data_IF_839196652964
#
_entry.id   IF_839196652964
#
_cell.length_a   1.000
_cell.length_b   1.000
_cell.length_c   1.000
_cell.angle_alpha   90.00
_cell.angle_beta   90.00
_cell.angle_gamma   90.00
#
_symmetry.space_group_name_H-M   'P 1'
#
loop_
_entity.id
_entity.type
_entity.pdbx_description
1 polymer ?
#
# COMPACT_ATOMS: atom_id res chain seq x y z
N UNK A 1 18.35 -17.27 -18.42
CA UNK A 1 17.96 -16.81 -16.89
C UNK A 1 16.04 -16.78 -16.83
N UNK A 2 15.20 -16.99 -16.01
CA UNK A 2 14.15 -17.04 -16.35
C UNK A 2 13.84 -15.35 -15.79
N UNK A 3 13.40 -14.39 -16.21
CA UNK A 3 12.84 -12.79 -16.24
C UNK A 3 12.32 -13.06 -14.91
N UNK A 4 12.66 -12.22 -13.51
CA UNK A 4 11.76 -12.40 -12.87
C UNK A 4 10.29 -11.34 -12.80
N UNK A 5 9.28 -12.32 -12.85
CA UNK A 5 7.71 -11.29 -12.98
C UNK A 5 7.97 -9.82 -12.55
N UNK A 6 7.01 -9.08 -12.93
CA UNK A 6 7.03 -7.56 -12.62
C UNK A 6 5.41 -7.48 -12.45
N UNK A 7 5.32 -7.28 -11.20
CA UNK A 7 3.68 -7.17 -10.71
C UNK A 7 4.13 -5.31 -10.44
N UNK A 8 2.42 -4.64 -10.91
CA UNK A 8 2.17 -3.32 -10.37
C UNK A 8 0.84 -3.88 -9.74
N UNK A 9 1.00 -3.31 -8.33
CA UNK A 9 -0.64 -2.83 -8.00
C UNK A 9 -0.56 -1.42 -7.89
N UNK A 10 -1.57 -0.95 -8.70
CA UNK A 10 -2.28 0.39 -8.57
C UNK A 10 -2.96 0.63 -7.62
N UNK A 11 -2.67 1.57 -6.52
CA UNK A 11 -3.83 1.84 -6.01
C UNK A 11 -3.48 1.25 -4.34
N UNK A 12 -3.10 2.34 -3.32
CA UNK A 12 -2.86 2.09 -1.98
C UNK A 12 -4.13 1.81 -0.93
N UNK A 13 -5.04 1.58 -1.78
CA UNK A 13 -6.70 1.57 -1.03
C UNK A 13 -6.68 -0.04 -0.13
N UNK A 14 -7.72 0.28 0.35
CA UNK A 14 -8.32 -1.56 1.02
C UNK A 14 -7.35 -3.04 -0.08
N UNK A 15 -8.17 -2.62 -0.95
CA UNK A 15 -7.87 -3.84 -2.24
C UNK A 15 -6.17 -3.83 -2.09
N UNK A 16 -5.94 -2.92 -2.78
CA UNK A 16 -4.21 -2.55 -2.51
C UNK A 16 -3.49 -3.02 -1.54
N UNK A 17 -3.39 -2.75 -0.40
CA UNK A 17 -3.31 -3.17 0.72
C UNK A 17 -3.39 -4.27 1.02
N UNK A 18 -4.82 -4.99 1.01
CA UNK A 18 -4.70 -6.20 1.13
C UNK A 18 -3.66 -7.37 -0.08
N UNK A 19 -3.65 -6.99 -1.46
CA UNK A 19 -3.25 -7.70 -1.96
C UNK A 19 -2.05 -7.48 -1.82
N UNK A 20 -1.06 -6.64 -1.56
CA UNK A 20 0.33 -6.13 -1.07
C UNK A 20 0.96 -7.61 0.35
N UNK A 21 -0.29 -7.51 0.99
CA UNK A 21 -0.06 -8.20 2.38
C UNK A 21 0.12 -10.23 2.02
N UNK A 22 -1.09 -9.89 0.92
CA UNK A 22 -0.93 -11.37 0.65
C UNK A 22 0.04 -12.16 -0.84
N UNK A 23 0.47 -10.88 -1.24
CA UNK A 23 1.76 -10.73 -2.37
C UNK A 23 2.98 -11.69 -1.52
N UNK A 24 3.37 -10.67 -0.40
CA UNK A 24 3.86 -10.70 0.87
C UNK A 24 4.42 -12.39 0.96
N UNK A 25 3.50 -12.71 1.55
CA UNK A 25 2.64 -14.00 2.02
C UNK A 25 3.47 -15.01 1.21
N UNK A 26 2.60 -15.02 0.03
CA UNK A 26 3.07 -15.80 -0.93
C UNK A 26 4.17 -16.16 -1.93
N UNK A 27 4.70 -14.77 -2.25
CA UNK A 27 6.36 -14.84 -3.11
C UNK A 27 7.35 -15.26 -1.97
N UNK A 28 8.38 -15.96 -2.57
CA UNK A 28 9.60 -15.98 -2.13
C UNK A 28 9.86 -14.86 -2.55
N UNK A 29 11.50 -14.74 -1.65
CA UNK A 29 12.84 -13.74 -2.05
C UNK A 29 12.89 -13.96 -3.63
N UNK A 30 12.47 -12.73 -4.61
CA UNK A 30 13.03 -12.74 -5.83
C UNK A 30 12.27 -13.66 -6.83
N UNK A 31 11.38 -13.95 -6.53
CA UNK A 31 10.13 -14.82 -7.10
C UNK A 31 9.95 -13.98 -8.30
N UNK A 32 9.45 -12.75 -7.83
CA UNK A 32 9.00 -11.18 -8.54
C UNK A 32 9.32 -9.92 -7.42
N UNK A 33 9.15 -8.69 -8.60
CA UNK A 33 9.49 -7.49 -8.54
C UNK A 33 8.42 -6.97 -8.26
N UNK A 34 7.38 -6.37 -7.09
CA UNK A 34 6.61 -5.76 -7.20
C UNK A 34 6.49 -4.75 -6.78
N UNK A 35 5.95 -3.47 -7.25
CA UNK A 35 5.88 -2.11 -7.45
C UNK A 35 4.21 -1.53 -6.12
N UNK A 36 4.01 -0.93 -5.85
CA UNK A 36 2.69 -0.46 -5.05
C UNK A 36 2.64 1.28 -5.81
N UNK A 37 1.64 1.29 -6.57
CA UNK A 37 2.17 3.13 -7.21
C UNK A 37 0.54 3.86 -6.71
N UNK A 38 0.58 4.47 -5.97
CA UNK A 38 -0.60 5.36 -5.48
C UNK A 38 -0.17 6.92 -5.67
N UNK A 39 -1.34 7.67 -5.72
CA UNK A 39 -0.92 9.21 -6.42
C UNK A 39 -0.94 9.92 -4.71
N UNK A 40 -1.34 9.11 -3.55
CA UNK A 40 -0.86 9.69 -2.17
C UNK A 40 0.00 8.81 -1.54
N UNK A 41 0.69 9.30 -0.89
CA UNK A 41 1.87 8.37 0.59
C UNK A 41 1.16 7.99 1.10
N UNK A 42 0.19 7.86 1.36
CA UNK A 42 -0.59 7.27 2.64
C UNK A 42 -2.28 6.60 2.29
N UNK A 43 -2.28 5.44 2.70
CA UNK A 43 -4.07 5.09 2.52
C UNK A 43 -4.76 5.99 3.78
N UNK A 44 -5.68 6.40 2.67
CA UNK A 44 -7.22 7.30 4.15
C UNK A 44 -7.69 6.06 4.30
N UNK A 45 -8.24 5.93 5.68
CA UNK A 45 -9.18 4.56 6.14
C UNK A 45 -10.58 5.45 6.45
N UNK A 46 -11.05 5.78 5.00
CA UNK A 46 -12.36 6.39 4.48
C UNK A 46 -13.23 5.93 5.53
N UNK A 47 -13.29 4.72 6.27
CA UNK A 47 -14.72 4.89 7.62
C UNK A 47 -15.06 5.62 8.58
N UNK A 48 -13.44 6.42 8.35
CA UNK A 48 -13.21 6.92 9.95
C UNK A 48 -13.25 8.82 9.80
N UNK A 49 -13.47 9.29 7.95
CA UNK A 49 -13.68 10.55 7.93
C UNK A 49 -14.74 11.57 8.37
N UNK A 50 -15.58 10.80 8.82
CA UNK A 50 -16.74 11.67 9.91
C UNK A 50 -16.27 11.68 10.76
N UNK A 51 -15.67 10.92 11.86
CA UNK A 51 -15.09 11.68 12.94
C UNK A 51 -14.11 12.70 12.78
N UNK A 52 -13.23 13.14 11.82
CA UNK A 52 -12.00 14.03 11.36
C UNK A 52 -13.25 15.18 10.93
N UNK A 53 -14.41 14.98 10.37
CA UNK A 53 -15.08 16.01 10.18
C UNK A 53 -15.51 17.01 11.29
N UNK A 54 -16.45 15.68 12.01
CA UNK A 54 -17.04 15.92 12.92
C UNK A 54 -15.59 17.09 14.36
N UNK A 55 -14.43 16.81 14.49
CA UNK A 55 -13.21 16.91 15.36
C UNK A 55 -13.24 16.10 16.34
N UNK A 56 -13.89 14.52 16.19
CA UNK A 56 -13.24 13.55 17.58
C UNK A 56 -12.26 13.08 17.30
N UNK A 57 -11.99 12.60 16.03
CA UNK A 57 -10.47 12.39 15.64
C UNK A 57 -9.38 13.50 14.79
N UNK A 58 -8.03 13.68 15.08
CA UNK A 58 -7.15 14.78 14.24
C UNK A 58 -7.07 14.05 13.01
N UNK A 59 -6.42 14.18 11.61
CA UNK A 59 -6.40 13.80 10.48
C UNK A 59 -5.54 12.45 10.46
N UNK A 60 -4.46 12.59 10.89
CA UNK A 60 -3.37 12.14 11.10
C UNK A 60 -3.76 10.06 11.71
N UNK A 61 -4.92 10.34 12.33
CA UNK A 61 -5.49 9.46 12.92
C UNK A 61 -6.08 7.89 12.54
N UNK A 62 -6.52 8.83 10.72
CA UNK A 62 -7.02 8.00 9.80
C UNK A 62 -5.60 7.90 8.17
N UNK A 63 -4.83 8.26 8.49
CA UNK A 63 -4.10 7.99 7.89
C UNK A 63 -2.49 7.07 7.75
N UNK A 64 -2.40 6.61 7.04
CA UNK A 64 -1.34 5.43 7.27
C UNK A 64 -0.50 5.27 6.04
N UNK A 65 1.14 5.63 6.33
CA UNK A 65 2.13 5.59 5.44
C UNK A 65 1.80 4.03 4.81
N UNK A 66 1.78 4.54 3.20
CA UNK A 66 1.40 3.16 2.28
C UNK A 66 3.44 2.22 2.45
N UNK A 67 4.50 3.05 2.28
CA UNK A 67 5.61 2.80 2.59
C UNK A 67 5.53 1.54 3.59
N UNK A 68 5.32 1.91 4.78
CA UNK A 68 5.13 0.46 5.94
C UNK A 68 4.30 -0.78 5.24
N UNK A 69 3.49 -0.47 4.49
CA UNK A 69 2.87 -1.93 3.91
C UNK A 69 3.92 -2.52 2.96
N UNK A 70 4.85 -1.66 2.40
CA UNK A 70 5.88 -2.38 1.39
C UNK A 70 7.28 -2.72 1.48
N UNK A 71 7.62 -2.27 2.97
CA UNK A 71 8.93 -1.92 3.48
C UNK A 71 9.33 -3.31 3.59
N UNK A 72 8.59 -4.05 4.88
CA UNK A 72 8.64 -5.69 5.22
C UNK A 72 8.92 -6.76 3.86
N UNK A 73 8.29 -6.54 3.08
CA UNK A 73 8.41 -7.46 2.12
C UNK A 73 9.60 -6.99 1.01
N UNK A 74 10.20 -5.78 1.01
CA UNK A 74 10.89 -5.15 0.23
C UNK A 74 10.41 -5.03 -1.19
N UNK A 75 9.24 -4.86 -1.06
CA UNK A 75 8.35 -4.40 -2.22
C UNK A 75 8.62 -2.42 -2.71
N UNK A 76 8.59 -2.11 -3.64
CA UNK A 76 8.99 -0.93 -3.95
C UNK A 76 7.53 -0.23 -4.01
N UNK A 77 7.24 1.17 -3.48
CA UNK A 77 6.11 2.25 -3.21
C UNK A 77 6.56 3.26 -4.30
N UNK A 78 6.23 3.92 -5.27
CA UNK A 78 6.19 4.51 -6.02
C UNK A 78 4.79 5.71 -5.72
N UNK A 79 4.80 6.93 -5.48
CA UNK A 79 4.20 7.99 -5.33
C UNK A 79 4.02 8.59 -6.80
N UNK A 80 2.72 8.43 -7.66
CA UNK A 80 2.49 9.07 -8.95
C UNK A 80 1.24 9.30 -9.37
N UNK A 81 0.80 10.25 -10.25
CA UNK A 81 -0.51 10.61 -11.38
C UNK A 81 -0.90 9.41 -11.67
#
# INVERSE_FOLDING_TARGET
>A
MAESKQIVVLGGGFGGLHLVRRLERRLRRGEANVTLVDRQNYHLFTPLVDQVCTGELPPHAVAYPLRDATAPAGFRFLQSE
#
